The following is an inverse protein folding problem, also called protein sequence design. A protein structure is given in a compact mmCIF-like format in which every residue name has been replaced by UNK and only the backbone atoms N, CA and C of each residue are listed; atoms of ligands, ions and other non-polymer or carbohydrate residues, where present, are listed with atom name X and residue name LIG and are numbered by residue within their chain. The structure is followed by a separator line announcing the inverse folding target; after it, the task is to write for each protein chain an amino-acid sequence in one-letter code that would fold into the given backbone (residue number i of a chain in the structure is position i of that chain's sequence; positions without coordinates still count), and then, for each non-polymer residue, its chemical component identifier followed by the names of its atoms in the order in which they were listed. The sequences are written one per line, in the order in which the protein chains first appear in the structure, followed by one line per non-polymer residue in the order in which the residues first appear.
data_IF_718085247130
#
_entry.id   IF_718085247130
#
_cell.length_a   1.000
_cell.length_b   1.000
_cell.length_c   1.000
_cell.angle_alpha   90.00
_cell.angle_beta   90.00
_cell.angle_gamma   90.00
#
_symmetry.space_group_name_H-M   'P 1'
#
loop_
_entity.id
_entity.type
_entity.pdbx_description
1 polymer ?
#
# COMPACT_ATOMS: atom_id res chain seq x y z
N UNK A 1 9.70 7.42 29.57
CA UNK A 1 9.31 8.88 29.52
C UNK A 1 8.19 8.79 29.35
N UNK A 2 7.53 7.89 27.68
CA UNK A 2 5.88 8.13 27.18
C UNK A 2 5.58 7.08 27.06
N UNK A 3 5.40 5.85 27.08
CA UNK A 3 5.32 4.80 27.52
C UNK A 3 4.61 4.68 28.81
N UNK A 4 4.99 5.48 29.75
CA UNK A 4 4.45 5.53 31.30
C UNK A 4 3.48 6.73 30.82
N UNK A 5 3.62 7.97 30.30
CA UNK A 5 2.47 8.67 30.34
C UNK A 5 1.50 8.07 29.40
N UNK A 6 1.59 7.64 28.29
CA UNK A 6 0.25 6.42 27.73
C UNK A 6 -0.34 5.52 29.35
N UNK A 7 0.31 4.88 29.76
CA UNK A 7 0.10 4.39 30.96
C UNK A 7 -1.08 5.28 31.82
N UNK A 8 -0.35 6.56 32.62
CA UNK A 8 -1.10 7.30 33.27
C UNK A 8 -2.14 7.92 32.97
N UNK A 9 -2.00 8.21 31.41
CA UNK A 9 -3.68 9.03 30.90
C UNK A 9 -4.41 7.63 30.49
N UNK A 10 -3.87 6.94 30.45
CA UNK A 10 -5.24 5.51 29.25
C UNK A 10 -5.66 5.99 28.48
N UNK A 11 -4.96 6.79 27.71
CA UNK A 11 -5.00 7.11 26.21
C UNK A 11 -4.09 6.99 25.52
N UNK A 12 -4.74 6.57 24.23
CA UNK A 12 -3.45 7.12 23.18
C UNK A 12 -3.81 7.37 21.70
N UNK A 13 -3.94 8.75 21.89
CA UNK A 13 -4.19 9.98 20.53
C UNK A 13 -3.18 9.44 19.29
N UNK A 14 -4.15 9.21 18.23
CA UNK A 14 -3.61 8.83 16.87
C UNK A 14 -2.12 9.70 16.59
N UNK A 15 -2.31 10.96 16.87
CA UNK A 15 -0.57 11.39 17.42
C UNK A 15 0.54 10.54 17.91
N UNK A 16 0.05 10.35 19.34
CA UNK A 16 1.10 9.63 20.33
C UNK A 16 1.26 8.53 19.33
N UNK A 17 0.48 7.76 19.13
CA UNK A 17 0.65 6.27 18.54
C UNK A 17 1.79 6.84 17.36
N UNK A 18 1.44 7.55 16.49
CA UNK A 18 2.40 7.66 14.97
C UNK A 18 4.10 8.27 16.11
N UNK A 19 4.18 8.74 16.85
CA UNK A 19 5.51 9.21 17.48
C UNK A 19 5.74 7.99 18.22
N UNK A 20 5.21 7.16 18.77
CA UNK A 20 5.46 6.00 19.17
C UNK A 20 5.93 5.11 18.46
N UNK A 21 5.38 5.08 17.05
CA UNK A 21 5.83 4.03 16.12
C UNK A 21 6.66 4.50 15.17
N UNK A 22 7.20 5.54 15.19
CA UNK A 22 8.65 6.19 14.51
C UNK A 22 9.70 5.82 15.02
N UNK A 23 9.60 5.01 16.02
CA UNK A 23 11.20 4.93 17.22
C UNK A 23 11.34 3.69 16.42
N UNK A 24 11.08 2.55 15.71
CA UNK A 24 11.49 1.61 15.04
C UNK A 24 12.63 2.08 13.97
N UNK A 25 12.07 2.98 13.01
CA UNK A 25 13.18 3.68 11.92
C UNK A 25 13.94 4.33 12.36
N UNK A 26 13.83 5.26 13.34
CA UNK A 26 14.92 5.99 13.88
C UNK A 26 16.02 5.49 14.70
N UNK A 27 15.31 4.23 15.10
CA UNK A 27 16.38 3.07 15.96
C UNK A 27 17.32 2.43 15.00
N UNK A 28 16.29 2.17 14.12
CA UNK A 28 17.13 1.12 12.56
C UNK A 28 18.23 2.12 11.90
N UNK A 29 17.86 3.61 11.47
CA UNK A 29 18.78 4.00 10.95
C UNK A 29 20.10 4.44 11.60
N UNK A 30 19.92 4.41 13.10
CA UNK A 30 20.84 5.08 14.02
C UNK A 30 21.83 3.43 13.86
N UNK A 31 21.52 2.54 14.03
CA UNK A 31 21.99 0.73 13.85
C UNK A 31 22.94 0.68 12.16
N UNK A 32 22.03 0.53 11.59
CA UNK A 32 22.27 0.28 10.32
C UNK A 32 23.79 1.85 9.33
N UNK A 33 23.31 3.02 10.15
CA UNK A 33 24.68 3.89 10.06
C UNK A 33 26.03 3.41 10.48
N UNK A 34 25.86 3.33 11.74
CA UNK A 34 26.64 2.76 12.54
C UNK A 34 27.22 1.66 12.31
N UNK A 35 26.92 0.04 11.92
CA UNK A 35 27.14 -1.10 11.10
C UNK A 35 28.04 -0.26 9.98
N UNK A 36 27.57 0.31 9.17
CA UNK A 36 28.17 0.89 7.65
C UNK A 36 29.77 1.55 8.45
N UNK A 37 29.52 2.56 9.15
CA UNK A 37 30.92 3.07 9.71
C UNK A 37 31.98 1.98 10.49
N UNK A 38 31.47 1.21 11.48
CA UNK A 38 32.16 -0.07 11.36
C UNK A 38 33.02 -0.97 10.64
N UNK A 39 32.31 -0.85 9.36
CA UNK A 39 32.70 -1.89 8.00
C UNK A 39 33.49 -1.04 7.07
N UNK A 40 33.70 0.63 7.65
CA UNK A 40 34.71 1.52 6.98
C UNK A 40 33.79 2.17 5.70
N UNK A 41 32.58 1.90 5.96
CA UNK A 41 31.65 2.98 5.02
C UNK A 41 31.71 4.40 5.81
N UNK A 42 32.01 4.96 4.56
CA UNK A 42 31.90 6.49 5.43
C UNK A 42 29.92 6.69 4.85
N UNK A 43 29.32 6.84 5.92
CA UNK A 43 27.64 6.44 6.29
C UNK A 43 27.26 7.63 7.54
N UNK A 44 26.42 8.68 7.15
CA UNK A 44 25.66 9.63 7.93
C UNK A 44 24.19 8.90 8.29
N UNK A 45 23.99 8.78 9.47
CA UNK A 45 22.37 8.52 9.52
C UNK A 45 21.53 10.05 10.31
N UNK A 46 20.49 10.03 9.46
CA UNK A 46 19.61 10.82 9.69
C UNK A 46 18.18 10.82 10.54
N UNK A 47 18.77 10.32 12.04
CA UNK A 47 17.15 9.61 12.44
C UNK A 47 16.19 10.62 13.00
N UNK A 48 15.76 10.97 12.27
CA UNK A 48 14.63 12.25 12.11
C UNK A 48 13.79 12.38 10.80
N UNK A 49 12.32 12.34 10.68
CA UNK A 49 12.10 12.79 9.57
C UNK A 49 12.21 13.70 9.01
N UNK A 50 12.60 14.10 7.50
CA UNK A 50 12.59 15.33 6.68
C UNK A 50 11.30 15.26 5.61
N UNK A 51 10.69 14.18 5.50
CA UNK A 51 9.12 14.27 4.99
C UNK A 51 8.64 15.33 5.28
N UNK A 52 7.68 16.40 4.82
CA UNK A 52 6.67 16.78 5.42
C UNK A 52 5.05 16.39 4.93
N UNK A 53 4.23 16.47 5.96
CA UNK A 53 3.22 16.11 5.96
C UNK A 53 1.71 16.88 6.12
N UNK A 54 0.84 16.24 5.89
CA UNK A 54 -0.48 16.89 6.74
C UNK A 54 -0.80 16.19 8.27
N UNK A 55 -1.44 16.54 8.51
CA UNK A 55 -1.86 16.00 10.35
C UNK A 55 -2.87 15.05 10.11
N UNK A 56 -2.60 13.80 9.41
CA UNK A 56 -3.83 12.56 9.22
C UNK A 56 -2.76 11.91 9.86
N UNK A 57 -2.87 11.76 10.87
CA UNK A 57 -1.73 10.69 12.14
C UNK A 57 -2.44 9.22 11.64
N UNK A 58 -1.39 8.34 11.48
CA UNK A 58 -1.44 6.78 10.74
C UNK A 58 -1.68 6.44 9.33
N UNK A 59 -2.20 7.72 8.39
CA UNK A 59 -1.98 7.93 7.24
C UNK A 59 -1.12 8.80 6.23
N UNK A 60 -0.44 9.38 6.76
CA UNK A 60 -0.16 11.26 6.04
C UNK A 60 0.20 11.19 4.82
N UNK A 61 -0.36 12.07 4.77
CA UNK A 61 0.14 12.61 2.82
C UNK A 61 1.42 13.66 2.73
N UNK A 62 2.51 13.17 1.88
CA UNK A 62 3.10 14.01 1.60
C UNK A 62 3.30 15.28 1.02
N UNK A 63 3.68 16.40 1.70
CA UNK A 63 3.44 17.64 0.89
C UNK A 63 4.60 17.53 0.53
N UNK A 64 4.61 17.39 -1.25
CA UNK A 64 6.02 16.97 -2.13
C UNK A 64 6.80 18.36 -1.65
N UNK A 65 6.22 19.59 -2.46
CA UNK A 65 7.03 20.61 -2.69
C UNK A 65 8.01 20.86 -1.34
N UNK A 66 6.96 20.85 -0.15
CA UNK A 66 7.90 21.16 1.38
C UNK A 66 8.85 20.02 1.85
N UNK A 67 8.69 18.77 1.18
CA UNK A 67 9.82 17.81 1.33
C UNK A 67 10.86 17.89 1.13
N UNK A 68 10.37 18.52 -0.39
CA UNK A 68 11.69 18.31 -1.68
C UNK A 68 12.56 19.26 -0.94
N UNK A 69 12.32 20.92 -0.39
CA UNK A 69 13.00 21.49 0.10
C UNK A 69 13.77 21.28 1.44
N UNK A 70 13.21 20.48 2.23
CA UNK A 70 13.70 20.55 3.61
C UNK A 70 15.18 19.30 3.15
N UNK A 71 14.36 18.14 2.25
CA UNK A 71 15.42 17.29 2.24
C UNK A 71 16.51 17.47 1.00
N UNK A 72 16.37 18.39 0.44
CA UNK A 72 17.63 19.10 -0.58
C UNK A 72 18.49 20.30 0.88
N UNK A 73 17.63 20.67 1.70
CA UNK A 73 18.63 21.12 2.63
C UNK A 73 19.28 20.24 3.70
N UNK A 74 18.61 19.29 4.14
CA UNK A 74 19.51 18.47 4.64
C UNK A 74 20.20 17.90 4.14
N UNK A 75 20.18 17.22 3.05
CA UNK A 75 21.14 16.52 2.44
C UNK A 75 22.47 16.93 2.24
N UNK A 76 22.33 18.04 1.27
CA UNK A 76 23.35 19.24 0.99
C UNK A 76 24.18 19.74 2.26
N UNK A 77 24.10 19.33 3.39
CA UNK A 77 24.58 19.27 4.26
C UNK A 77 25.62 18.43 4.94
N UNK A 78 25.34 16.92 4.47
CA UNK A 78 25.73 15.75 4.55
C UNK A 78 26.80 15.87 3.65
N UNK A 79 28.21 15.10 4.63
CA UNK A 79 29.80 15.23 3.64
C UNK A 79 29.83 13.50 3.25
N UNK A 80 29.05 12.36 4.15
CA UNK A 80 28.88 11.25 3.88
C UNK A 80 28.08 10.69 2.26
N UNK A 81 29.39 9.49 1.73
CA UNK A 81 29.17 8.95 0.70
C UNK A 81 27.83 8.58 0.71
N UNK A 82 27.56 8.32 1.89
CA UNK A 82 26.01 7.02 2.28
C UNK A 82 25.62 7.87 3.23
N UNK A 83 24.28 8.16 2.98
CA UNK A 83 22.82 8.57 4.02
C UNK A 83 22.46 7.43 4.83
N UNK A 84 21.72 7.43 5.99
CA UNK A 84 20.39 6.46 6.23
C UNK A 84 19.61 7.43 6.75
N UNK A 85 18.61 6.99 5.82
CA UNK A 85 17.16 8.03 6.46
C UNK A 85 15.80 7.06 6.64
N UNK A 86 15.30 7.22 7.52
CA UNK A 86 14.15 6.78 8.02
C UNK A 86 13.05 6.27 6.73
N UNK A 87 12.34 4.94 6.69
CA UNK A 87 11.38 5.23 6.07
C UNK A 87 9.95 4.88 7.07
N UNK A 88 9.10 4.97 6.33
CA UNK A 88 7.58 5.13 6.69
C UNK A 88 7.14 6.52 7.43
N UNK A 89 8.47 7.41 8.06
CA UNK A 89 7.86 8.33 8.96
C UNK A 89 7.96 9.44 8.27
N UNK A 90 7.20 10.86 9.10
CA UNK A 90 7.00 12.10 8.44
C UNK A 90 6.93 12.66 9.50
N UNK A 91 7.22 14.36 9.18
CA UNK A 91 6.35 15.23 10.29
C UNK A 91 5.91 16.57 9.24
N UNK A 92 4.36 16.67 10.38
CA UNK A 92 3.69 17.74 10.50
C UNK A 92 4.75 18.97 10.43
N UNK A 93 4.37 20.65 9.47
CA UNK A 93 4.72 21.90 9.49
C UNK A 93 5.07 21.90 10.95
N UNK A 94 4.59 21.43 11.88
CA UNK A 94 4.80 21.93 13.45
C UNK A 94 5.71 21.25 14.18
N UNK A 95 6.37 20.54 13.26
CA UNK A 95 7.07 19.35 13.82
C UNK A 95 6.62 18.13 14.75
N UNK A 96 5.49 17.62 14.60
CA UNK A 96 4.91 16.59 15.48
C UNK A 96 5.36 15.54 13.89
N UNK A 97 5.36 14.19 14.85
CA UNK A 97 6.01 12.95 13.84
C UNK A 97 4.69 12.74 13.61
N UNK A 98 4.61 12.12 12.23
CA UNK A 98 3.43 11.37 11.47
C UNK A 98 3.82 9.92 11.08
N UNK A 99 3.14 9.11 10.89
CA UNK A 99 3.22 7.54 9.96
C UNK A 99 2.46 8.06 8.41
N UNK A 100 3.21 6.98 7.88
CA UNK A 100 2.78 7.32 6.13
C UNK A 100 2.06 6.16 5.98
N UNK A 101 1.11 5.02 6.78
CA UNK A 101 0.54 3.76 6.65
C UNK A 101 0.97 3.07 6.20
N UNK A 102 0.47 1.86 5.70
CA UNK A 102 0.40 0.86 4.99
C UNK A 102 1.90 0.88 4.20
N UNK A 103 2.74 -0.26 3.34
CA UNK A 103 3.83 0.14 2.82
C UNK A 103 4.61 1.11 2.71
N UNK A 104 4.84 1.98 4.33
CA UNK A 104 5.46 3.29 3.57
C UNK A 104 7.04 3.31 3.80
N UNK A 105 7.56 2.50 4.34
CA UNK A 105 8.76 2.71 3.81
C UNK A 105 9.50 2.52 2.43
N UNK A 106 8.55 1.62 1.67
CA UNK A 106 8.82 1.52 -0.20
C UNK A 106 8.37 2.37 -0.74
N UNK A 107 7.11 3.09 -0.09
CA UNK A 107 6.84 4.47 -0.50
C UNK A 107 8.25 5.85 -0.56
N UNK A 108 8.49 5.54 1.27
CA UNK A 108 9.55 6.53 1.17
C UNK A 108 10.73 6.52 0.12
N UNK A 109 10.89 4.96 -0.17
CA UNK A 109 12.28 5.13 -0.82
C UNK A 109 12.25 5.37 -2.52
N UNK A 110 10.79 5.12 -2.71
CA UNK A 110 10.36 6.04 -4.00
C UNK A 110 10.08 7.36 -4.33
N UNK A 111 9.78 7.60 -3.28
CA UNK A 111 9.04 9.38 -3.01
C UNK A 111 10.29 10.06 -2.80
N UNK A 112 11.62 9.72 -1.83
CA UNK A 112 12.84 10.35 -2.56
C UNK A 112 13.69 9.93 -3.84
N UNK A 113 13.63 9.04 -4.65
CA UNK A 113 14.08 9.05 -5.87
C UNK A 113 13.86 10.02 -6.53
N UNK A 114 11.81 10.13 -6.81
CA UNK A 114 11.32 11.55 -7.42
C UNK A 114 11.61 12.82 -6.21
N UNK A 115 11.66 12.89 -5.70
CA UNK A 115 12.66 14.28 -4.78
C UNK A 115 13.39 14.58 -5.08
N UNK A 116 14.55 13.81 -5.40
CA UNK A 116 15.89 13.71 -5.88
C UNK A 116 16.37 13.73 -7.22
N UNK A 117 15.64 13.71 -7.51
CA UNK A 117 15.44 13.40 -9.39
C UNK A 117 16.61 12.20 -10.06
N UNK A 118 16.21 10.85 -8.96
CA UNK A 118 17.63 9.86 -9.16
C UNK A 118 17.01 9.20 -10.25
N UNK A 119 17.91 8.46 -11.35
CA UNK A 119 17.58 7.47 -12.07
C UNK A 119 17.14 6.11 -11.70
N UNK A 120 17.72 5.55 -10.30
CA UNK A 120 17.28 4.20 -10.16
C UNK A 120 16.61 4.36 -8.79
N UNK A 121 15.75 3.49 -8.69
CA UNK A 121 15.92 2.91 -6.97
C UNK A 121 15.58 1.49 -6.73
N UNK A 122 16.08 0.90 -5.94
CA UNK A 122 16.41 -0.63 -5.47
C UNK A 122 15.50 -0.74 -3.95
N UNK A 123 14.77 -1.64 -4.08
CA UNK A 123 13.24 -2.09 -2.78
C UNK A 123 14.15 -3.68 -2.72
N UNK A 124 14.93 -4.09 -1.39
CA UNK A 124 15.45 -5.20 -1.19
C UNK A 124 14.31 -5.95 -0.49
N UNK A 125 14.24 -6.82 -0.48
CA UNK A 125 12.97 -7.42 -0.42
C UNK A 125 13.71 -9.04 0.49
N UNK A 126 12.35 -9.93 0.85
CA UNK A 126 12.90 -11.41 1.00
C UNK A 126 12.71 -12.42 -0.23
N UNK A 127 12.25 -11.79 -1.42
CA UNK A 127 11.94 -12.24 -2.52
C UNK A 127 12.74 -12.08 -3.78
N UNK A 128 13.00 -12.83 -4.28
CA UNK A 128 14.31 -12.48 -5.93
C UNK A 128 13.57 -11.78 -6.98
N UNK A 129 11.99 -10.85 -6.48
CA UNK A 129 11.68 -10.22 -7.56
C UNK A 129 10.05 -10.35 -7.15
N UNK A 130 9.11 -9.33 -7.68
CA UNK A 130 7.93 -9.80 -8.65
C UNK A 130 7.63 -10.73 -8.83
N UNK A 131 7.06 -12.11 -8.47
CA UNK A 131 6.78 -13.32 -9.08
C UNK A 131 5.41 -14.12 -10.00
N UNK A 132 5.59 -14.58 -10.48
CA UNK A 132 4.05 -15.09 -11.81
C UNK A 132 3.19 -15.37 -10.91
N UNK A 133 3.33 -16.03 -9.32
CA UNK A 133 1.99 -16.06 -8.63
C UNK A 133 2.99 -15.61 -7.37
N UNK A 134 2.18 -16.59 -5.97
CA UNK A 134 2.54 -16.79 -4.63
C UNK A 134 3.51 -17.90 -4.79
N UNK A 135 4.68 -17.88 -4.58
CA UNK A 135 5.63 -19.44 -4.63
C UNK A 135 4.95 -20.16 -3.17
N UNK A 136 3.68 -19.71 -2.25
CA UNK A 136 3.67 -20.72 -1.19
C UNK A 136 2.11 -21.41 -1.66
N UNK A 137 1.14 -20.74 -2.99
CA UNK A 137 0.19 -21.47 -3.73
C UNK A 137 1.03 -22.21 -4.65
N UNK A 138 1.67 -21.84 -5.50
CA UNK A 138 2.20 -22.04 -6.84
C UNK A 138 3.23 -22.07 -6.61
N UNK A 139 3.82 -23.80 -6.52
CA UNK A 139 5.27 -23.86 -6.25
C UNK A 139 6.25 -23.60 -7.55
N UNK A 140 5.58 -23.70 -8.87
CA UNK A 140 6.38 -23.63 -10.22
C UNK A 140 6.56 -21.55 -10.46
N UNK A 141 5.96 -21.14 -9.92
CA UNK A 141 5.90 -19.85 -9.67
C UNK A 141 7.50 -19.10 -9.92
N UNK A 142 7.54 -18.39 -10.83
CA UNK A 142 8.94 -17.69 -11.25
C UNK A 142 9.02 -16.30 -10.90
N UNK A 143 10.19 -15.83 -10.79
CA UNK A 143 10.39 -14.33 -11.09
C UNK A 143 10.56 -13.55 -12.22
N UNK A 144 9.50 -12.92 -12.26
CA UNK A 144 9.05 -12.03 -13.91
C UNK A 144 10.40 -10.60 -13.88
N UNK A 145 11.34 -11.23 -14.91
CA UNK A 145 12.43 -10.65 -15.02
C UNK A 145 11.98 -8.46 -15.41
N UNK A 146 10.74 -8.31 -16.31
CA UNK A 146 10.08 -7.02 -16.40
C UNK A 146 8.91 -6.76 -16.06
N UNK A 147 8.56 -5.42 -15.37
CA UNK A 147 7.24 -4.92 -15.47
C UNK A 147 6.85 -3.52 -16.02
N UNK A 148 5.66 -3.32 -16.31
CA UNK A 148 5.34 -1.90 -16.50
C UNK A 148 4.98 -1.42 -15.24
N UNK A 149 5.06 -0.12 -14.54
CA UNK A 149 4.81 0.02 -13.77
C UNK A 149 2.92 -0.47 -13.35
N UNK A 150 2.28 -0.11 -14.52
CA UNK A 150 0.92 -0.55 -14.38
C UNK A 150 0.74 -2.53 -13.67
N UNK A 151 1.14 -2.76 -14.33
CA UNK A 151 1.72 -4.01 -14.25
C UNK A 151 2.04 -4.54 -12.37
N UNK A 152 3.22 -3.99 -12.78
CA UNK A 152 3.51 -3.43 -10.79
C UNK A 152 2.78 -3.45 -9.60
N UNK A 153 1.61 -2.51 -10.57
CA UNK A 153 0.28 -2.18 -9.18
C UNK A 153 -0.70 -3.40 -9.18
N UNK A 154 -0.80 -3.66 -10.40
CA UNK A 154 -1.69 -4.52 -10.44
C UNK A 154 -1.54 -5.71 -9.58
N UNK A 155 -0.41 -6.35 -9.79
CA UNK A 155 0.29 -7.60 -9.06
C UNK A 155 0.98 -6.84 -7.56
N UNK A 156 0.68 -5.85 -6.96
CA UNK A 156 0.62 -5.41 -6.02
C UNK A 156 -0.87 -5.58 -5.31
N UNK A 157 -1.47 -5.11 -5.86
CA UNK A 157 -2.89 -5.26 -5.22
C UNK A 157 -3.37 -6.43 -5.32
N UNK A 158 -3.53 -7.49 -5.82
CA UNK A 158 -4.25 -8.97 -5.68
C UNK A 158 -3.50 -9.95 -5.47
N UNK A 159 -1.87 -9.73 -4.76
CA UNK A 159 -1.71 -11.25 -4.07
C UNK A 159 -0.11 -11.34 -3.59
N UNK A 160 0.61 -10.19 -4.24
CA UNK A 160 1.92 -9.86 -3.96
C UNK A 160 1.97 -9.10 -2.75
N UNK A 161 1.66 -9.55 -1.15
CA UNK A 161 1.37 -9.41 -0.23
C UNK A 161 2.58 -8.54 0.67
N UNK A 162 3.50 -8.62 -0.32
CA UNK A 162 4.91 -7.77 0.11
C UNK A 162 5.42 -6.48 0.12
N UNK A 163 4.76 -5.77 -1.26
CA UNK A 163 4.41 -4.55 -1.73
C UNK A 163 3.45 -4.00 -2.10
N UNK A 164 3.07 -2.83 -1.28
CA UNK A 164 1.78 -1.78 -0.93
C UNK A 164 1.82 -1.04 -2.50
N UNK A 165 0.63 -0.88 -3.06
CA UNK A 165 0.43 -0.37 -4.35
C UNK A 165 0.81 1.13 -4.39
N UNK A 166 0.66 1.48 -2.98
CA UNK A 166 1.24 3.00 -3.01
C UNK A 166 2.50 3.19 -3.26
N UNK A 167 3.06 2.06 -3.23
CA UNK A 167 4.63 2.09 -3.02
C UNK A 167 5.04 2.89 -4.80
N UNK A 168 4.25 2.46 -5.90
CA UNK A 168 4.64 2.75 -6.80
C UNK A 168 4.16 4.46 -7.03
N UNK A 169 3.13 5.01 -6.29
CA UNK A 169 2.88 6.21 -6.73
C UNK A 169 3.59 7.50 -6.84
N UNK A 170 4.85 7.52 -6.39
CA UNK A 170 5.58 8.94 -6.48
C UNK A 170 6.25 8.41 -8.09
N UNK A 171 6.34 6.91 -8.64
CA UNK A 171 6.68 6.73 -10.22
C UNK A 171 6.03 7.19 -11.37
N UNK A 172 4.85 7.68 -10.99
CA UNK A 172 4.34 8.47 -12.06
C UNK A 172 4.46 9.64 -12.87
N UNK A 173 4.70 9.43 -14.17
CA UNK A 173 5.57 10.48 -14.62
C UNK A 173 6.50 10.82 -14.69
N UNK A 174 7.37 9.41 -14.23
CA UNK A 174 8.70 9.61 -13.91
C UNK A 174 9.75 8.64 -14.93
N UNK A 175 10.86 8.86 -15.36
CA UNK A 175 11.74 7.91 -15.74
C UNK A 175 12.76 6.73 -14.75
N UNK A 176 12.37 6.95 -13.57
CA UNK A 176 12.74 6.30 -12.49
C UNK A 176 12.46 4.52 -12.41
N UNK A 177 14.09 4.33 -12.94
CA UNK A 177 13.37 2.03 -12.98
C UNK A 177 13.75 2.15 -11.68
N UNK A 178 12.77 0.97 -11.03
CA UNK A 178 12.73 0.43 -9.80
C UNK A 178 13.39 -0.91 -9.99
N UNK A 179 13.81 -1.53 -9.22
CA UNK A 179 14.78 -2.84 -8.98
C UNK A 179 14.22 -3.55 -7.92
N UNK A 180 13.65 -4.71 -7.72
CA UNK A 180 12.56 -5.47 -6.74
C UNK A 180 13.92 -6.23 -6.69
N UNK A 181 14.74 -6.79 -5.80
CA UNK A 181 16.07 -7.83 -5.71
C UNK A 181 15.79 -8.46 -4.36
N UNK A 182 16.53 -8.99 -4.50
CA UNK A 182 16.85 -10.10 -2.67
C UNK A 182 18.52 -9.91 -2.38
N UNK A 183 18.85 -10.17 -1.09
CA UNK A 183 20.11 -10.35 -0.53
C UNK A 183 20.43 -11.50 -0.49
N UNK A 184 19.52 -12.54 -0.60
CA UNK A 184 19.30 -14.39 -0.55
C UNK A 184 19.33 -14.71 -1.45
N UNK A 185 18.27 -14.68 -2.42
CA UNK A 185 18.11 -15.02 -3.51
C UNK A 185 18.84 -14.55 -4.83
N UNK A 186 19.52 -15.12 -6.40
CA UNK A 186 19.90 -14.48 -6.98
C UNK A 186 18.22 -14.19 -7.90
N UNK A 187 18.62 -12.66 -8.38
CA UNK A 187 17.20 -12.68 -9.77
C UNK A 187 17.00 -10.88 -8.78
N UNK A 188 16.11 -10.23 -10.06
CA UNK A 188 15.50 -9.18 -9.79
C UNK A 188 14.07 -9.34 -11.17
N UNK A 189 13.42 -8.07 -10.58
CA UNK A 189 11.86 -7.85 -11.16
C UNK A 189 12.58 -6.07 -11.78
N UNK A 190 12.80 -5.78 -12.99
CA UNK A 190 12.85 -4.32 -13.22
C UNK A 190 11.41 -3.91 -13.61
N UNK A 191 10.68 -2.61 -13.06
CA UNK A 191 9.79 -1.83 -12.90
C UNK A 191 10.17 -1.17 -13.96
N UNK A 192 9.98 -0.52 -15.68
CA UNK A 192 10.21 0.14 -16.48
C UNK A 192 8.76 0.64 -17.06
N UNK A 193 8.45 1.64 -17.07
CA UNK A 193 7.21 2.38 -17.48
C UNK A 193 6.34 2.26 -18.70
N UNK A 194 7.17 0.81 -20.06
CA UNK A 194 6.28 0.48 -20.98
C UNK A 194 6.19 -0.78 -20.90
N UNK A 195 4.87 -0.94 -21.38
CA UNK A 195 4.57 -2.08 -21.63
C UNK A 195 5.15 -2.56 -23.45
N UNK A 196 5.03 -3.53 -23.67
CA UNK A 196 5.04 -3.89 -25.44
C UNK A 196 3.95 -4.56 -25.93
N UNK A 197 3.49 -4.58 -27.18
CA UNK A 197 2.45 -5.34 -28.04
C UNK A 197 2.64 -6.62 -27.96
N UNK A 198 4.21 -6.93 -27.24
CA UNK A 198 4.27 -8.57 -27.38
C UNK A 198 3.99 -9.13 -26.33
N UNK A 199 3.80 -8.23 -25.42
CA UNK A 199 3.83 -8.71 -23.66
C UNK A 199 2.42 -9.17 -23.35
N UNK A 200 2.40 -10.82 -23.09
CA UNK A 200 1.14 -11.57 -22.61
C UNK A 200 0.98 -11.73 -21.37
N UNK A 201 0.45 -12.56 -20.53
CA UNK A 201 0.29 -13.11 -19.42
C UNK A 201 1.33 -13.06 -18.53
N UNK A 202 1.85 -11.70 -17.44
CA UNK A 202 3.11 -12.11 -17.01
C UNK A 202 2.47 -12.66 -15.68
N UNK A 203 1.38 -12.58 -14.69
CA UNK A 203 1.53 -13.21 -13.60
C UNK A 203 -0.17 -13.43 -13.48
N UNK A 204 -0.31 -14.29 -12.23
CA UNK A 204 -1.78 -14.25 -12.07
C UNK A 204 -1.55 -14.08 -10.14
N UNK A 205 -2.46 -13.89 -9.59
CA UNK A 205 -2.79 -13.21 -8.22
C UNK A 205 -4.17 -14.02 -7.66
N UNK A 206 -3.91 -14.16 -6.43
CA UNK A 206 -5.41 -14.86 -5.99
C UNK A 206 -5.30 -14.26 -4.83
N UNK A 207 -6.94 -13.63 -4.52
CA UNK A 207 -7.34 -13.30 -3.36
C UNK A 207 -8.36 -14.41 -2.97
N UNK A 208 -8.32 -14.95 -1.58
CA UNK A 208 -8.80 -15.79 -1.32
C UNK A 208 -9.57 -15.49 0.14
N UNK A 209 -10.48 -16.19 0.91
CA UNK A 209 -10.97 -15.62 1.80
C UNK A 209 -12.37 -14.58 1.79
N UNK A 210 -12.68 -14.81 0.45
CA UNK A 210 -14.08 -14.14 -0.25
C UNK A 210 -15.43 -14.55 0.13
N UNK A 211 -16.26 -13.23 -0.20
CA UNK A 211 -17.58 -13.56 0.04
C UNK A 211 -17.86 -12.72 -0.95
N UNK A 212 -18.87 -13.48 -2.52
CA UNK A 212 -19.61 -12.86 -2.89
C UNK A 212 -21.12 -12.23 -2.64
N UNK A 213 -21.22 -11.38 -2.51
CA UNK A 213 -22.83 -11.16 -2.16
C UNK A 213 -23.58 -10.48 -3.26
N UNK A 214 -24.69 -11.29 -3.78
CA UNK A 214 -25.62 -11.06 -4.65
C UNK A 214 -26.41 -10.63 -4.06
N UNK A 215 -26.40 -9.18 -4.55
CA UNK A 215 -28.15 -8.67 -4.26
C UNK A 215 -29.27 -8.31 -5.45
N UNK A 216 -30.15 -9.21 -5.65
CA UNK A 216 -31.70 -9.12 -6.42
C UNK A 216 -32.18 -7.94 -5.91
N UNK A 217 -32.67 -7.03 -6.87
CA UNK A 217 -33.86 -6.12 -6.84
C UNK A 217 -34.59 -5.89 -8.06
N UNK A 218 -35.69 -6.14 -7.75
CA UNK A 218 -36.26 -5.09 -9.07
C UNK A 218 -36.30 -3.71 -8.83
N UNK A 219 -36.31 -2.69 -7.98
CA UNK A 219 -36.74 -1.72 -7.85
C UNK A 219 -35.13 -1.01 -8.07
N UNK A 220 -34.01 -1.45 -8.37
CA UNK A 220 -33.01 -1.07 -8.80
C UNK A 220 -32.68 -0.98 -10.69
N UNK A 221 -33.82 -1.61 -11.81
CA UNK A 221 -33.76 -1.59 -12.86
C UNK A 221 -33.95 -0.07 -13.07
N UNK A 222 -33.17 0.24 -14.17
CA UNK A 222 -33.59 1.87 -14.85
C UNK A 222 -33.36 2.71 -13.68
N UNK A 223 -33.04 3.15 -12.32
CA UNK A 223 -32.78 4.10 -11.40
C UNK A 223 -31.73 4.48 -11.47
N UNK A 224 -32.02 5.83 -11.31
CA UNK A 224 -30.55 6.55 -10.95
C UNK A 224 -29.84 6.49 -9.33
N UNK A 225 -28.73 6.11 -9.57
CA UNK A 225 -28.36 5.79 -8.16
C UNK A 225 -28.24 4.10 -7.28
N UNK A 226 -28.68 3.67 -7.99
CA UNK A 226 -29.19 1.68 -7.55
C UNK A 226 -28.37 1.46 -7.33
N UNK A 227 -26.83 1.78 -7.98
CA UNK A 227 -25.48 0.70 -6.88
C UNK A 227 -25.01 1.62 -6.07
N UNK A 228 -25.39 2.77 -6.31
CA UNK A 228 -25.06 4.24 -4.94
C UNK A 228 -25.49 3.54 -3.95
N UNK A 229 -26.66 3.31 -3.84
CA UNK A 229 -27.81 2.75 -2.84
C UNK A 229 -27.00 1.55 -2.11
N UNK A 230 -26.73 0.31 -2.54
CA UNK A 230 -26.01 -0.84 -1.81
C UNK A 230 -24.82 -0.44 -1.24
N UNK A 231 -24.09 0.36 -2.26
CA UNK A 231 -22.67 0.80 -2.10
C UNK A 231 -22.29 1.29 -1.12
N UNK A 232 -23.72 2.79 -0.22
CA UNK A 232 -24.08 2.99 0.58
C UNK A 232 -23.93 2.58 1.95
N UNK A 233 -24.58 0.99 2.22
CA UNK A 233 -24.80 0.28 2.98
C UNK A 233 -23.41 -0.54 3.08
N UNK A 234 -22.87 -1.05 2.20
CA UNK A 234 -21.42 -1.27 2.66
C UNK A 234 -20.13 -0.44 3.56
N UNK A 235 -20.50 0.98 3.21
CA UNK A 235 -19.70 2.09 3.74
C UNK A 235 -20.43 2.01 4.88
N UNK A 236 -21.44 2.15 5.30
CA UNK A 236 -22.04 2.89 6.26
C UNK A 236 -22.11 1.56 7.50
N UNK A 237 -22.08 0.24 6.85
CA UNK A 237 -21.09 -1.22 7.84
C UNK A 237 -19.93 -0.95 7.98
N UNK A 238 -19.31 -0.68 7.12
CA UNK A 238 -17.49 -0.45 7.26
C UNK A 238 -17.03 -1.64 7.11
N UNK A 239 -17.68 -1.99 5.77
CA UNK A 239 -17.16 -3.23 4.68
C UNK A 239 -16.48 -2.29 3.83
N UNK A 240 -15.29 -2.75 3.32
CA UNK A 240 -14.35 -3.10 2.18
C UNK A 240 -15.01 -3.46 1.18
N UNK A 241 -15.42 -3.50 -0.21
CA UNK A 241 -15.81 -3.84 -1.51
C UNK A 241 -14.32 -4.53 -2.12
N UNK A 242 -14.18 -4.65 -2.44
CA UNK A 242 -12.82 -5.44 -3.56
C UNK A 242 -13.22 -5.46 -4.76
N UNK A 243 -14.46 -5.58 -5.26
CA UNK A 243 -15.24 -6.02 -6.54
C UNK A 243 -16.46 -5.70 -7.00
N UNK A 244 -16.72 -4.90 -7.86
CA UNK A 244 -18.38 -4.73 -7.83
C UNK A 244 -18.62 -5.15 -9.60
N UNK A 245 -19.67 -5.81 -9.44
CA UNK A 245 -20.38 -6.32 -10.75
C UNK A 245 -21.88 -5.73 -10.82
N UNK A 246 -22.25 -5.29 -12.40
CA UNK A 246 -23.76 -5.18 -12.42
C UNK A 246 -23.86 -5.57 -13.84
N UNK A 247 -24.92 -6.94 -14.34
CA UNK A 247 -25.19 -7.13 -15.25
C UNK A 247 -26.03 -6.11 -16.20
N UNK A 248 -25.98 -6.12 -17.18
CA UNK A 248 -26.97 -4.90 -18.41
C UNK A 248 -28.13 -5.10 -18.20
N UNK A 249 -28.90 -6.22 -17.22
CA UNK A 249 -30.05 -6.45 -17.02
C UNK A 249 -30.32 -5.51 -15.40
N UNK A 250 -29.37 -4.84 -15.00
CA UNK A 250 -29.59 -3.98 -14.01
C UNK A 250 -30.50 -5.05 -12.24
N UNK A 251 -30.86 -6.06 -12.49
CA UNK A 251 -31.49 -6.69 -11.68
C UNK A 251 -30.75 -7.53 -11.00
N UNK A 252 -29.40 -7.05 -10.29
CA UNK A 252 -28.29 -7.51 -9.96
C UNK A 252 -27.17 -6.69 -9.56
N UNK A 253 -26.59 -6.79 -8.18
CA UNK A 253 -25.78 -6.36 -8.13
C UNK A 253 -24.70 -7.21 -7.32
N UNK A 254 -23.50 -7.38 -7.72
CA UNK A 254 -22.76 -8.39 -7.14
C UNK A 254 -21.10 -7.35 -6.24
N UNK A 255 -21.32 -7.86 -5.19
CA UNK A 255 -20.04 -7.74 -4.58
C UNK A 255 -19.27 -8.63 -3.82
N UNK A 256 -17.80 -8.38 -3.95
CA UNK A 256 -16.69 -9.32 -3.27
C UNK A 256 -16.08 -8.23 -2.33
N UNK A 257 -16.41 -9.10 -1.03
CA UNK A 257 -16.02 -8.47 -0.19
C UNK A 257 -15.20 -9.59 1.18
N UNK A 258 -14.37 -9.02 2.00
CA UNK A 258 -13.40 -9.92 2.62
C UNK A 258 -14.66 -10.88 3.79
N UNK A 259 -14.60 -11.86 4.27
CA UNK A 259 -15.13 -13.16 4.62
C UNK A 259 -15.68 -12.18 6.06
N UNK A 260 -14.30 -11.79 6.57
CA UNK A 260 -14.47 -11.39 8.19
C UNK A 260 -15.47 -9.99 8.25
N UNK A 261 -16.05 -9.72 7.08
CA UNK A 261 -16.49 -8.10 7.52
C UNK A 261 -18.10 -8.40 6.70
N UNK A 262 -17.59 -9.97 6.02
CA UNK A 262 -19.43 -10.11 4.70
C UNK A 262 -20.94 -10.23 5.64
N UNK A 263 -20.44 -10.87 6.59
CA UNK A 263 -21.77 -10.72 7.74
C UNK A 263 -22.51 -9.41 8.42
N UNK A 264 -21.68 -8.67 8.66
CA UNK A 264 -22.17 -6.98 8.55
C UNK A 264 -23.22 -6.39 7.68
N UNK A 265 -22.42 -6.52 6.08
CA UNK A 265 -23.35 -6.19 5.02
C UNK A 265 -24.39 -7.15 4.77
N UNK A 266 -24.27 -8.58 5.30
CA UNK A 266 -25.42 -9.31 4.47
C UNK A 266 -26.51 -8.67 5.39
N UNK A 267 -26.49 -8.50 7.03
CA UNK A 267 -27.39 -8.97 8.09
C UNK A 267 -27.85 -7.01 7.79
N UNK A 268 -26.98 -5.92 7.62
CA UNK A 268 -27.70 -5.22 6.83
C UNK A 268 -28.51 -5.43 5.49
N UNK A 269 -28.49 -5.82 4.71
CA UNK A 269 -29.22 -6.57 3.70
C UNK A 269 -30.43 -7.01 3.53
N UNK A 270 -30.40 -7.78 4.51
CA UNK A 270 -31.52 -8.63 4.87
C UNK A 270 -32.97 -8.04 5.77
N UNK A 271 -32.79 -6.79 6.75
CA UNK A 271 -33.08 -5.85 7.63
C UNK A 271 -33.75 -5.12 5.29
N UNK A 272 -32.94 -4.81 5.16
CA UNK A 272 -33.53 -4.11 4.00
C UNK A 272 -34.62 -4.84 2.72
N UNK A 273 -34.85 -6.22 3.35
CA UNK A 273 -35.78 -7.17 2.22
C UNK A 273 -37.18 -6.54 2.23
N UNK A 274 -37.80 -6.62 0.71
CA UNK A 274 -38.86 -5.78 0.72
C UNK A 274 -38.99 -4.06 0.73
N UNK A 275 -38.36 -3.73 1.00
CA UNK A 275 -37.59 -2.40 0.52
C UNK A 275 -37.12 -1.98 -0.63
N UNK A 276 -35.69 -2.64 -0.40
CA UNK A 276 -34.66 -2.36 -1.48
C UNK A 276 -34.34 -3.75 -2.17
N UNK A 277 -34.45 -4.73 -1.22
CA UNK A 277 -33.80 -5.55 -1.82
C UNK A 277 -34.91 -6.77 -1.92
N UNK A 278 -35.11 -7.70 -2.73
CA UNK A 278 -35.54 -8.56 -3.14
C UNK A 278 -35.07 -9.85 -2.50
N UNK A 279 -34.24 -10.43 -2.85
CA UNK A 279 -32.84 -10.93 -2.57
C UNK A 279 -31.38 -10.92 -2.65
N UNK A 280 -31.17 -11.90 -1.62
CA UNK A 280 -29.50 -12.27 -1.18
C UNK A 280 -29.02 -13.69 -1.16
N UNK A 281 -27.62 -13.83 -1.88
CA UNK A 281 -27.07 -14.91 -2.09
C UNK A 281 -25.88 -14.37 -1.25
N UNK A 282 -25.19 -15.40 -1.12
CA UNK A 282 -23.85 -15.05 -0.45
C UNK A 282 -23.22 -16.85 -1.19
N UNK A 283 -21.92 -16.62 -1.53
CA UNK A 283 -20.89 -17.70 -2.24
C UNK A 283 -20.03 -17.32 -1.75
N UNK A 284 -19.20 -18.25 -1.14
CA UNK A 284 -17.44 -18.30 -0.90
C UNK A 284 -17.05 -18.48 -2.34
N UNK A 285 -16.00 -17.48 -2.81
CA UNK A 285 -15.07 -17.38 -4.06
C UNK A 285 -14.24 -16.69 -3.42
N UNK A 286 -13.10 -17.10 -4.55
CA UNK A 286 -11.54 -16.36 -4.43
C UNK A 286 -11.48 -15.71 -6.12
N UNK A 287 -10.85 -14.58 -5.68
CA UNK A 287 -10.85 -13.71 -7.43
C UNK A 287 -9.25 -13.92 -7.25
N UNK A 288 -9.40 -14.08 -8.77
CA UNK A 288 -8.36 -15.11 -9.85
C UNK A 288 -8.11 -13.25 -10.73
N UNK A 289 -6.45 -12.31 -10.44
CA UNK A 289 -6.02 -11.61 -10.94
C UNK A 289 -5.72 -12.16 -12.06
N UNK A 290 -5.16 -11.53 -13.17
CA UNK A 290 -4.89 -12.05 -14.19
C UNK A 290 -4.01 -10.57 -15.27
#
# INVERSE_FOLDING_TARGET
RIAWSIRVLDEVTPRVRDYVLSFGERMATILLSSILRSNGIEAEGIPYPILITDSNYGEANVIEDLSRKETLNVISNVKSNVIVIPGFIGKTIDGRYTTLGRGGSDYTATLFGKLLGMNEVRLITEVPGIMTGDPKKFPNAKTIPRLSLEEAIELSQLGAKRLHPRTFDPLFDTSIKVFVESLYEDGFTIIDGKCDSNDGLKGISLLDNLKLITVESTKIVGKIGSAAKITTEAKETGVNIISISQPASETTIQLAVDSTSASRLLNRLEELKGSLVKNVEVKDIDVVGI
#
